data_IF_615673950976
#
_entry.id   IF_615673950976
#
_cell.length_a   1.000
_cell.length_b   1.000
_cell.length_c   1.000
_cell.angle_alpha   90.00
_cell.angle_beta   90.00
_cell.angle_gamma   90.00
#
_symmetry.space_group_name_H-M   'P 1'
#
loop_
_entity.id
_entity.type
_entity.pdbx_description
1 polymer ?
#
# COMPACT_ATOMS: atom_id res chain seq x y z
N UNK A 1 -2.74 -34.86 -16.66
CA UNK A 1 -2.84 -33.37 -17.12
C UNK A 1 -1.96 -32.46 -17.71
N UNK A 2 -1.96 -32.04 -18.68
CA UNK A 2 -0.68 -30.96 -19.01
C UNK A 2 -0.57 -29.94 -18.10
N UNK A 3 0.40 -29.32 -18.00
CA UNK A 3 1.02 -28.17 -17.01
C UNK A 3 0.72 -26.75 -17.79
N UNK A 4 -0.04 -25.95 -16.37
CA UNK A 4 -0.62 -24.73 -17.50
C UNK A 4 0.80 -23.57 -17.20
N UNK A 5 0.57 -22.91 -18.23
CA UNK A 5 1.43 -21.64 -18.16
C UNK A 5 1.23 -20.74 -17.62
N UNK A 6 2.37 -20.19 -16.47
CA UNK A 6 1.90 -18.96 -15.71
C UNK A 6 1.65 -17.52 -16.59
N UNK A 7 2.46 -17.73 -17.80
CA UNK A 7 1.98 -16.29 -19.16
C UNK A 7 0.65 -15.94 -19.01
N UNK A 8 0.70 -17.33 -19.95
CA UNK A 8 -1.07 -16.82 -21.10
C UNK A 8 -1.73 -17.78 -20.16
N UNK A 9 -1.84 -18.46 -19.33
CA UNK A 9 -2.58 -19.90 -18.36
C UNK A 9 -3.78 -20.53 -19.22
N UNK A 10 -2.39 -20.96 -20.81
CA UNK A 10 -3.14 -21.92 -20.95
C UNK A 10 -2.57 -22.87 -21.12
N UNK A 11 -2.68 -24.62 -21.37
CA UNK A 11 -2.11 -25.55 -21.48
C UNK A 11 -0.90 -26.04 -22.29
N UNK A 12 0.27 -26.80 -21.60
CA UNK A 12 1.46 -26.51 -22.51
C UNK A 12 1.59 -27.87 -23.03
N UNK A 13 1.62 -27.75 -24.22
CA UNK A 13 2.23 -29.00 -25.61
C UNK A 13 3.72 -29.42 -25.06
N UNK A 14 3.91 -30.68 -24.79
CA UNK A 14 5.23 -31.39 -24.36
C UNK A 14 6.64 -31.01 -25.26
N UNK A 15 6.19 -30.36 -26.31
CA UNK A 15 6.84 -29.89 -27.43
C UNK A 15 7.14 -28.69 -27.39
N UNK A 16 6.61 -28.09 -26.78
CA UNK A 16 6.84 -26.29 -25.86
C UNK A 16 7.18 -25.93 -24.55
N UNK A 17 7.49 -26.84 -23.91
CA UNK A 17 7.39 -27.07 -22.56
C UNK A 17 8.83 -26.69 -22.15
N UNK A 18 8.82 -25.78 -21.65
CA UNK A 18 10.42 -24.96 -21.07
C UNK A 18 10.01 -24.97 -19.20
N UNK A 19 10.60 -25.96 -18.90
CA UNK A 19 11.31 -25.32 -17.68
C UNK A 19 12.19 -24.57 -17.08
N UNK A 20 11.96 -23.66 -16.10
CA UNK A 20 12.35 -22.87 -15.06
C UNK A 20 13.69 -23.38 -14.40
N UNK A 21 15.30 -23.42 -14.95
CA UNK A 21 16.08 -23.37 -14.38
C UNK A 21 15.95 -23.36 -13.14
N UNK A 22 15.49 -22.03 -12.58
CA UNK A 22 15.54 -22.12 -10.89
C UNK A 22 14.75 -22.67 -10.11
N UNK A 23 13.24 -22.54 -10.45
CA UNK A 23 12.25 -23.29 -10.02
C UNK A 23 11.46 -24.46 -10.46
N UNK A 24 11.92 -25.07 -11.99
CA UNK A 24 11.01 -26.06 -12.32
C UNK A 24 10.02 -25.65 -12.82
N UNK A 25 9.08 -24.47 -12.54
CA UNK A 25 8.21 -24.14 -12.97
C UNK A 25 7.53 -24.19 -14.98
N UNK A 26 6.54 -24.48 -15.03
CA UNK A 26 6.44 -24.63 -16.81
C UNK A 26 6.13 -23.82 -17.42
N UNK A 27 7.30 -23.19 -18.57
CA UNK A 27 6.48 -22.53 -19.13
C UNK A 27 6.45 -22.53 -21.00
N UNK A 28 5.64 -21.96 -21.74
CA UNK A 28 6.32 -22.33 -23.29
C UNK A 28 6.97 -21.87 -23.40
N UNK A 29 8.17 -21.91 -24.14
CA UNK A 29 9.35 -21.73 -25.23
C UNK A 29 9.15 -19.90 -25.22
N UNK A 30 8.31 -20.18 -26.09
CA UNK A 30 8.13 -18.65 -26.64
C UNK A 30 7.39 -17.39 -25.34
N UNK A 31 6.62 -18.04 -24.32
CA UNK A 31 6.54 -17.36 -23.69
C UNK A 31 7.65 -16.92 -22.76
N UNK A 32 8.57 -18.07 -22.30
CA UNK A 32 9.74 -17.38 -21.40
C UNK A 32 10.70 -16.69 -21.90
N UNK A 33 10.99 -16.25 -23.30
CA UNK A 33 11.53 -15.39 -24.00
C UNK A 33 11.02 -13.84 -23.55
N UNK A 34 9.49 -13.78 -23.83
CA UNK A 34 9.01 -12.62 -24.25
C UNK A 34 8.81 -12.48 -22.28
N UNK A 35 8.65 -13.02 -21.78
CA UNK A 35 8.87 -12.33 -20.34
C UNK A 35 10.22 -12.34 -19.56
N UNK A 36 11.29 -12.55 -20.29
CA UNK A 36 12.77 -12.33 -20.29
C UNK A 36 12.51 -13.38 -18.68
N UNK A 37 11.96 -13.96 -18.91
CA UNK A 37 12.26 -15.66 -17.87
C UNK A 37 11.13 -15.73 -16.96
N UNK A 38 11.01 -16.36 -15.98
CA UNK A 38 10.40 -16.86 -14.85
C UNK A 38 9.88 -15.74 -14.12
N UNK A 39 8.29 -16.07 -14.47
CA UNK A 39 7.37 -14.63 -13.96
C UNK A 39 6.65 -14.96 -12.06
N UNK A 40 7.17 -16.13 -12.01
CA UNK A 40 7.32 -16.87 -10.52
C UNK A 40 7.98 -15.42 -9.23
N UNK A 41 7.02 -15.14 -8.61
CA UNK A 41 7.64 -13.60 -7.63
C UNK A 41 9.00 -14.35 -6.61
N UNK A 42 10.04 -13.67 -6.64
CA UNK A 42 11.17 -14.38 -6.28
C UNK A 42 11.66 -15.13 -6.55
N UNK A 43 11.64 -15.57 -7.93
CA UNK A 43 12.21 -16.92 -8.32
C UNK A 43 13.55 -16.03 -9.11
N UNK A 44 14.47 -16.38 -8.67
CA UNK A 44 15.85 -15.90 -9.13
C UNK A 44 15.85 -16.32 -11.16
N UNK A 45 14.94 -17.06 -11.62
CA UNK A 45 15.60 -17.84 -13.28
C UNK A 45 14.51 -16.64 -13.77
N UNK A 46 13.71 -15.41 -13.51
CA UNK A 46 13.49 -14.30 -13.82
C UNK A 46 14.54 -13.18 -14.00
N UNK A 47 14.10 -12.29 -15.48
CA UNK A 47 14.88 -11.01 -14.98
C UNK A 47 14.23 -10.11 -13.72
N UNK A 48 15.82 -9.68 -12.84
CA UNK A 48 15.57 -9.41 -11.86
C UNK A 48 15.72 -7.45 -12.34
N UNK A 49 14.54 -7.60 -12.92
CA UNK A 49 13.99 -6.15 -12.87
C UNK A 49 14.74 -5.17 -11.90
N UNK A 50 15.53 -4.44 -11.59
CA UNK A 50 15.78 -3.59 -11.23
C UNK A 50 14.99 -2.34 -11.16
N UNK A 51 14.20 -2.17 -10.88
CA UNK A 51 13.08 -1.11 -10.96
C UNK A 51 13.45 0.15 -11.16
N UNK A 52 14.89 0.69 -11.74
CA UNK A 52 15.09 1.85 -12.11
C UNK A 52 13.11 1.88 -12.56
N UNK A 53 12.51 2.91 -12.14
CA UNK A 53 11.34 2.98 -13.05
C UNK A 53 11.38 3.87 -14.02
N UNK A 54 11.96 3.74 -15.29
CA UNK A 54 11.94 4.20 -16.50
C UNK A 54 10.31 4.47 -17.03
N UNK A 55 10.05 5.27 -16.94
CA UNK A 55 8.74 6.70 -16.77
C UNK A 55 7.99 5.74 -18.60
N UNK A 56 7.20 5.49 -18.95
CA UNK A 56 6.94 5.49 -20.50
C UNK A 56 7.17 6.90 -21.51
N UNK A 57 7.89 7.29 -21.97
CA UNK A 57 8.17 8.43 -22.55
C UNK A 57 7.12 9.49 -23.13
N UNK A 58 5.54 8.62 -23.49
CA UNK A 58 4.36 9.18 -23.48
C UNK A 58 3.40 8.81 -23.00
N UNK A 59 3.70 9.01 -21.14
CA UNK A 59 2.27 9.49 -21.01
C UNK A 59 2.14 10.77 -20.86
N UNK A 60 1.02 11.46 -21.27
CA UNK A 60 0.92 12.54 -21.48
C UNK A 60 0.63 12.94 -19.71
N UNK A 61 1.78 13.33 -19.32
CA UNK A 61 1.82 14.38 -17.73
C UNK A 61 1.29 15.15 -18.71
N UNK A 62 -0.15 15.60 -17.29
CA UNK A 62 -0.94 16.86 -17.19
C UNK A 62 0.76 17.83 -17.10
N UNK A 63 1.20 18.25 -18.06
CA UNK A 63 1.83 19.35 -18.41
C UNK A 63 1.46 20.60 -17.13
N UNK A 64 1.87 21.32 -16.14
CA UNK A 64 1.41 22.49 -15.66
C UNK A 64 1.67 23.53 -16.79
N UNK A 65 0.21 23.59 -17.21
CA UNK A 65 0.47 24.73 -18.19
C UNK A 65 0.87 26.14 -17.64
N UNK A 66 1.74 26.60 -17.96
CA UNK A 66 2.04 27.98 -17.47
C UNK A 66 0.71 29.01 -17.81
N UNK A 67 -0.37 28.87 -17.45
CA UNK A 67 -1.21 29.69 -17.70
C UNK A 67 -1.04 30.57 -16.63
N UNK A 68 -0.92 31.74 -16.70
CA UNK A 68 -0.56 33.06 -15.75
C UNK A 68 -1.67 32.91 -14.64
N UNK A 69 -1.69 32.36 -13.24
CA UNK A 69 -2.31 32.63 -12.34
C UNK A 69 -3.50 33.02 -12.49
N UNK A 70 -5.16 32.98 -12.48
CA UNK A 70 -6.08 33.79 -12.42
C UNK A 70 -5.81 34.80 -10.73
N UNK A 71 -5.62 35.78 -11.08
CA UNK A 71 -4.85 36.57 -9.96
C UNK A 71 -5.98 37.04 -8.65
N UNK A 72 -4.89 36.69 -7.42
CA UNK A 72 -5.76 37.05 -6.09
C UNK A 72 -7.05 36.43 -6.00
N UNK A 73 -7.50 35.08 -5.84
CA UNK A 73 -8.72 35.13 -5.22
C UNK A 73 -8.43 33.93 -3.72
N UNK A 74 -7.57 34.85 -2.59
CA UNK A 74 -7.65 34.67 -0.98
C UNK A 74 -6.88 33.28 -1.02
N UNK A 75 -6.25 33.05 -0.24
CA UNK A 75 -5.76 32.10 1.29
C UNK A 75 -7.38 32.24 1.72
N UNK A 76 -8.29 31.31 1.30
CA UNK A 76 -9.09 30.93 2.39
C UNK A 76 -8.82 29.93 2.81
N UNK A 77 -8.30 29.90 3.97
CA UNK A 77 -8.02 29.11 5.05
C UNK A 77 -8.95 27.80 5.19
N UNK A 78 -9.16 26.04 4.43
CA UNK A 78 -9.76 26.00 5.02
C UNK A 78 -10.52 25.65 6.35
N UNK A 79 -11.57 26.03 6.22
CA UNK A 79 -12.48 26.84 7.54
C UNK A 79 -12.48 25.03 8.33
N UNK A 80 -12.29 25.17 9.91
CA UNK A 80 -11.94 24.10 10.29
C UNK A 80 -13.81 23.06 10.17
N UNK A 81 -14.42 23.74 10.46
CA UNK A 81 -15.96 23.89 10.62
C UNK A 81 -16.12 22.78 9.19
N UNK A 82 -15.81 23.19 8.11
CA UNK A 82 -15.85 22.84 6.93
C UNK A 82 -15.09 20.63 6.91
N UNK A 83 -14.22 20.67 7.82
CA UNK A 83 -14.04 19.37 7.90
C UNK A 83 -14.64 17.92 8.61
N UNK A 84 -15.46 18.81 9.64
CA UNK A 84 -16.70 17.70 10.45
C UNK A 84 -17.21 16.84 9.97
N UNK A 85 -16.94 15.44 10.39
CA UNK A 85 -17.31 14.31 9.66
C UNK A 85 -16.78 13.88 8.37
N UNK A 86 -15.70 14.47 7.85
CA UNK A 86 -14.76 13.87 6.89
C UNK A 86 -14.15 12.81 7.31
N UNK A 87 -13.78 11.65 6.45
CA UNK A 87 -13.23 10.31 6.60
C UNK A 87 -11.64 10.65 6.11
N UNK A 88 -10.73 10.54 7.09
CA UNK A 88 -9.07 10.30 6.89
C UNK A 88 -8.81 9.31 6.67
N UNK A 89 -8.14 8.35 5.78
CA UNK A 89 -7.06 7.13 5.90
C UNK A 89 -5.88 7.56 6.10
N UNK A 90 -5.09 6.78 6.71
CA UNK A 90 -3.61 7.49 7.39
C UNK A 90 -2.84 5.80 7.31
N UNK A 91 -2.11 5.34 6.29
CA UNK A 91 -1.36 4.34 6.24
C UNK A 91 0.04 3.96 6.88
N UNK A 92 0.76 3.46 7.74
CA UNK A 92 1.36 3.38 8.32
C UNK A 92 2.10 2.39 7.83
N UNK A 93 3.38 1.94 7.24
CA UNK A 93 4.02 0.78 7.06
C UNK A 93 5.88 1.33 7.81
N UNK A 94 5.65 2.07 8.47
CA UNK A 94 7.57 2.29 9.22
C UNK A 94 7.02 1.98 10.70
N UNK A 95 8.12 1.42 11.69
CA UNK A 95 7.80 1.48 12.84
C UNK A 95 8.11 2.92 13.56
N UNK A 96 7.97 2.60 15.01
CA UNK A 96 7.83 3.82 16.02
C UNK A 96 9.41 4.46 15.73
N UNK A 97 10.35 3.65 15.57
CA UNK A 97 11.57 4.52 15.34
C UNK A 97 11.56 5.48 14.42
N UNK A 98 11.02 5.44 12.89
CA UNK A 98 11.07 6.40 12.08
C UNK A 98 10.46 6.99 12.12
N UNK A 99 10.94 8.54 11.72
CA UNK A 99 10.05 10.27 11.72
C UNK A 99 8.71 10.16 11.26
N UNK A 100 8.46 9.35 10.14
CA UNK A 100 7.29 9.40 9.43
C UNK A 100 6.04 8.76 10.65
N UNK A 101 6.26 7.90 11.70
CA UNK A 101 6.03 7.81 13.01
C UNK A 101 5.26 8.98 13.54
N UNK A 102 5.82 9.77 14.07
CA UNK A 102 5.47 11.16 14.63
C UNK A 102 4.77 11.92 13.85
N UNK A 103 5.26 11.90 12.15
CA UNK A 103 4.56 12.72 11.30
C UNK A 103 2.91 12.01 11.70
N UNK A 104 2.63 10.64 11.39
CA UNK A 104 1.42 10.70 11.18
C UNK A 104 0.86 10.39 12.54
N UNK A 105 0.97 10.53 13.46
CA UNK A 105 0.63 10.85 14.56
C UNK A 105 -0.22 12.06 14.89
N UNK A 106 0.88 13.63 14.35
CA UNK A 106 0.35 14.47 14.75
C UNK A 106 -0.64 14.96 13.29
N UNK A 107 -0.35 14.23 12.53
CA UNK A 107 -1.60 14.43 11.17
C UNK A 107 -2.71 13.83 11.90
N UNK A 108 -2.89 12.88 12.35
CA UNK A 108 -4.12 12.07 13.38
C UNK A 108 -4.53 12.87 14.16
N UNK A 109 -3.60 13.36 14.99
CA UNK A 109 -4.23 13.78 16.21
C UNK A 109 -4.95 15.49 15.71
N UNK A 110 -4.21 15.75 15.07
CA UNK A 110 -4.96 17.28 14.54
C UNK A 110 -6.47 16.79 13.59
N UNK A 111 -6.27 15.82 13.12
CA UNK A 111 -7.59 15.68 12.04
C UNK A 111 -8.93 15.12 13.14
N UNK A 112 -8.14 14.16 13.89
CA UNK A 112 -9.72 13.92 15.08
C UNK A 112 -9.69 15.09 16.24
N UNK A 113 -8.97 16.68 16.37
CA UNK A 113 -9.34 17.75 16.92
C UNK A 113 -10.05 18.32 16.00
N UNK A 114 -9.93 18.13 14.46
CA UNK A 114 -11.24 18.99 13.69
C UNK A 114 -12.32 18.40 12.88
N UNK A 115 -12.71 17.50 14.15
CA UNK A 115 -13.91 16.33 14.23
C UNK A 115 -13.73 15.69 13.12
N UNK A 116 -12.65 15.12 12.20
CA UNK A 116 -12.66 13.76 11.68
C UNK A 116 -12.89 12.82 11.93
N UNK A 117 -13.56 12.02 11.18
CA UNK A 117 -13.16 10.17 11.70
C UNK A 117 -11.80 9.75 10.97
N UNK A 118 -11.03 9.04 11.77
CA UNK A 118 -9.85 9.16 11.38
C UNK A 118 -10.03 7.29 11.59
N UNK A 119 -9.36 7.07 10.33
CA UNK A 119 -8.65 5.45 10.01
C UNK A 119 -7.21 5.07 9.94
N UNK A 120 -7.12 4.37 11.14
CA UNK A 120 -5.61 4.33 11.13
C UNK A 120 -4.97 3.01 10.99
N UNK A 121 -4.11 2.89 9.65
CA UNK A 121 -3.84 0.85 9.23
C UNK A 121 -2.01 0.92 9.39
N UNK A 122 -1.84 -0.04 10.04
CA UNK A 122 -0.65 -0.51 10.29
C UNK A 122 -0.16 -1.35 9.56
N UNK A 123 0.88 -1.58 8.85
CA UNK A 123 1.31 -2.41 7.42
C UNK A 123 2.95 -2.76 7.58
N UNK A 124 3.24 -3.96 7.08
CA UNK A 124 4.81 -4.20 7.14
C UNK A 124 5.18 -3.95 8.78
N UNK A 125 6.03 -2.99 8.85
CA UNK A 125 6.85 -2.66 10.13
C UNK A 125 6.13 -1.83 10.91
N UNK A 126 5.12 -1.32 10.48
CA UNK A 126 4.06 -0.33 11.63
C UNK A 126 3.31 -0.79 12.29
N UNK A 127 2.64 -2.49 12.03
CA UNK A 127 2.59 -3.64 12.55
C UNK A 127 2.99 -3.59 14.32
N UNK A 128 4.29 -3.19 14.46
CA UNK A 128 5.04 -3.46 16.07
C UNK A 128 4.32 -1.98 16.80
N UNK A 129 4.02 -0.79 15.71
CA UNK A 129 3.59 0.44 16.49
C UNK A 129 2.18 0.17 17.08
N UNK A 130 1.53 -1.05 17.15
CA UNK A 130 0.40 -1.27 17.66
C UNK A 130 0.39 -1.00 18.64
N UNK A 131 0.67 -1.66 19.84
CA UNK A 131 0.93 -1.50 21.11
C UNK A 131 1.29 0.20 21.52
N UNK A 132 1.67 0.55 21.13
CA UNK A 132 2.15 1.82 21.10
C UNK A 132 1.48 2.96 22.23
N UNK A 133 1.59 3.67 22.85
CA UNK A 133 0.91 4.20 23.59
C UNK A 133 0.04 5.72 23.01
N UNK A 134 0.88 6.51 22.67
CA UNK A 134 0.32 7.21 21.43
C UNK A 134 -0.61 6.86 20.76
N UNK A 135 -1.20 5.90 19.81
CA UNK A 135 -1.67 4.86 19.21
C UNK A 135 -3.10 4.28 20.18
N UNK A 136 -2.38 3.59 21.31
CA UNK A 136 -3.81 3.18 22.10
C UNK A 136 -4.97 4.52 22.89
N UNK A 137 -3.49 6.03 23.06
CA UNK A 137 -4.50 6.92 23.47
C UNK A 137 -5.80 7.31 21.99
N UNK A 138 -4.98 7.54 21.35
CA UNK A 138 -5.59 8.22 20.00
C UNK A 138 -6.74 6.87 19.91
N UNK A 139 -6.48 5.78 19.62
CA UNK A 139 -8.07 4.74 19.45
C UNK A 139 -8.66 4.89 20.47
N UNK A 140 -8.20 4.89 21.87
CA UNK A 140 -9.16 5.33 23.11
C UNK A 140 -10.25 6.55 23.01
N UNK A 141 -9.60 7.80 22.19
CA UNK A 141 -9.91 8.90 21.70
C UNK A 141 -11.40 8.56 20.44
N UNK A 142 -11.26 7.43 19.78
CA UNK A 142 -12.12 7.23 19.23
C UNK A 142 -11.67 6.77 17.51
N UNK A 143 -10.34 7.10 17.30
CA UNK A 143 -9.45 6.38 15.83
C UNK A 143 -10.26 5.24 16.10
N UNK A 144 -10.41 4.35 14.40
CA UNK A 144 -10.54 3.50 14.07
C UNK A 144 -8.91 2.72 14.04
N UNK A 145 -8.48 1.54 14.31
CA UNK A 145 -6.88 1.44 14.25
C UNK A 145 -7.42 0.08 13.72
N UNK A 146 -6.15 -0.38 12.89
CA UNK A 146 -6.17 -1.35 12.19
C UNK A 146 -4.99 -1.84 12.49
N UNK A 147 -4.79 -3.06 11.91
CA UNK A 147 -3.44 -3.97 11.63
C UNK A 147 -3.16 -4.94 10.25
N UNK A 148 -2.54 -4.65 9.58
CA UNK A 148 -2.04 -6.17 9.03
C UNK A 148 -2.03 -7.23 9.81
N UNK A 149 -2.69 -8.42 9.54
CA UNK A 149 -3.13 -9.94 10.21
C UNK A 149 -1.72 -10.96 9.99
N UNK A 150 -1.65 -10.85 8.44
CA UNK A 150 0.11 -10.91 7.90
C UNK A 150 1.38 -10.79 8.40
N UNK A 151 1.53 -9.28 8.69
CA UNK A 151 2.10 -8.47 9.43
C UNK A 151 3.09 -8.68 10.33
N UNK A 152 1.49 -9.03 11.10
CA UNK A 152 1.78 -9.42 12.58
C UNK A 152 2.09 -10.48 12.92
N UNK A 153 2.17 -12.15 12.33
CA UNK A 153 2.13 -13.31 12.08
C UNK A 153 3.41 -12.90 11.68
N UNK A 154 4.27 -12.87 10.90
CA UNK A 154 5.52 -12.93 10.51
C UNK A 154 6.57 -12.04 11.33
N UNK A 155 5.71 -11.42 12.22
CA UNK A 155 6.42 -11.12 13.08
C UNK A 155 6.73 -11.38 14.52
N UNK A 156 5.82 -12.41 14.52
CA UNK A 156 5.57 -12.99 15.87
C UNK A 156 5.10 -12.37 17.26
N UNK A 157 4.29 -11.22 16.60
CA UNK A 157 3.52 -10.21 17.17
C UNK A 157 1.99 -10.91 17.64
N UNK A 158 1.32 -11.45 18.31
CA UNK A 158 0.15 -12.17 18.72
C UNK A 158 -0.59 -11.15 18.73
N UNK A 159 -1.94 -11.15 17.49
CA UNK A 159 -3.06 -10.35 17.62
C UNK A 159 -3.82 -10.48 19.17
N UNK A 160 -4.19 -9.05 19.45
CA UNK A 160 -4.92 -8.39 20.15
C UNK A 160 -6.01 -8.07 20.39
N UNK A 161 -6.50 -7.20 21.66
CA UNK A 161 -7.87 -6.43 21.18
C UNK A 161 -7.25 -4.60 21.32
N UNK A 162 -6.19 -4.72 20.84
CA UNK A 162 -5.68 -2.70 20.61
C UNK A 162 -5.42 -2.56 19.08
N UNK A 163 -6.09 -3.31 18.40
CA UNK A 163 -6.38 -2.89 16.48
C UNK A 163 -7.20 -4.05 16.03
N UNK A 164 -7.98 -3.60 15.30
CA UNK A 164 -8.50 -4.76 14.40
C UNK A 164 -7.76 -5.39 13.24
N UNK A 165 -7.20 -6.80 13.28
CA UNK A 165 -6.61 -7.41 12.92
C UNK A 165 -7.16 -7.80 11.12
N UNK A 166 -6.35 -7.19 10.18
CA UNK A 166 -7.61 -7.92 8.84
C UNK A 166 -6.33 -7.78 7.67
N UNK A 167 -6.49 -8.10 6.74
CA UNK A 167 -6.18 -8.30 5.26
C UNK A 167 -6.18 -7.11 4.49
N UNK A 168 -5.46 -7.19 3.21
CA UNK A 168 -5.12 -6.15 2.02
C UNK A 168 -6.78 -5.92 1.81
N UNK A 169 -7.64 -6.64 1.46
CA UNK A 169 -9.01 -6.12 1.69
C UNK A 169 -9.83 -5.00 2.52
N UNK A 170 -9.27 -5.08 3.98
CA UNK A 170 -9.64 -4.38 4.49
C UNK A 170 -9.04 -2.77 4.36
N UNK A 171 -7.96 -2.94 4.07
CA UNK A 171 -6.92 -1.62 3.38
C UNK A 171 -7.10 -1.16 1.96
N UNK A 172 -8.17 -1.75 1.13
CA UNK A 172 -8.67 -1.69 0.10
C UNK A 172 -9.60 -0.51 0.72
N UNK A 173 -10.63 -1.46 1.00
CA UNK A 173 -11.83 -1.07 1.66
C UNK A 173 -11.63 0.91 2.26
N UNK A 174 -11.01 0.84 2.90
CA UNK A 174 -10.72 2.09 3.47
C UNK A 174 -9.53 2.56 2.51
N UNK A 175 -8.98 2.63 1.89
CA UNK A 175 -9.37 3.76 0.92
C UNK A 175 -9.92 4.23 -0.05
N UNK A 176 -11.52 3.30 -0.04
CA UNK A 176 -12.23 3.63 -0.95
C UNK A 176 -13.63 4.16 -0.13
N UNK A 177 -13.32 4.49 1.09
CA UNK A 177 -14.26 4.51 2.08
C UNK A 177 -14.10 6.06 2.71
N UNK A 178 -12.41 6.48 2.45
CA UNK A 178 -12.20 7.54 3.18
C UNK A 178 -12.19 8.94 2.32
N UNK A 179 -12.12 9.75 2.37
CA UNK A 179 -12.54 11.49 1.59
C UNK A 179 -10.99 11.78 0.98
N UNK A 180 -9.85 11.45 1.93
CA UNK A 180 -8.72 11.58 1.70
C UNK A 180 -8.45 10.30 2.46
N UNK A 181 -7.03 9.93 1.42
CA UNK A 181 -5.72 8.84 2.77
C UNK A 181 -4.86 9.24 2.18
N UNK A 182 -4.15 9.31 2.92
CA UNK A 182 -2.65 9.64 3.11
C UNK A 182 -1.56 8.29 3.09
N UNK A 183 0.02 8.23 2.84
CA UNK A 183 1.02 7.41 3.59
C UNK A 183 2.06 7.62 4.33
N UNK A 184 2.60 7.22 5.04
CA UNK A 184 3.48 7.37 5.74
C UNK A 184 4.81 5.75 5.71
N UNK A 185 5.82 6.06 5.02
CA UNK A 185 6.75 5.19 4.67
C UNK A 185 8.13 5.31 5.09
#
# INVERSE_FOLDING_TARGET
MNPVCPYCREPIHPEQLHPCPACGMPHHDACWERAGGCLIRGCEGGEKQSTSIQLPPDVPIATPTDEPAPEEEASQGIEIDTLAGKKLGVLLSVGPEHPNFAHSIRLAGTAMEAQLEVFFYCLDDGVTAVDHPELQTMRAAGMRLFACAYGAQRRKIPPNENAIYGGLTMLSDMVYATDRFVSFN
#
